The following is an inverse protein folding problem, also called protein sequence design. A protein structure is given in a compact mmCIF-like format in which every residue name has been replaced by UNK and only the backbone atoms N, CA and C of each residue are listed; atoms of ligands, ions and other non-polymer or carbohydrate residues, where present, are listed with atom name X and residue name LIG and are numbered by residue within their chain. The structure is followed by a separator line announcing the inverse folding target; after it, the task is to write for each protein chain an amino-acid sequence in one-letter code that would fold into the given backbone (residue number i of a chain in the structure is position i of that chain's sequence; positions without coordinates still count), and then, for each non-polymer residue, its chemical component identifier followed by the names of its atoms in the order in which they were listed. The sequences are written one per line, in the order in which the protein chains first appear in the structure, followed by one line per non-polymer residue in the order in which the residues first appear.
data_IF_681423867215
#
_entry.id   IF_681423867215
#
_cell.length_a   1.000
_cell.length_b   1.000
_cell.length_c   1.000
_cell.angle_alpha   90.00
_cell.angle_beta   90.00
_cell.angle_gamma   90.00
#
_symmetry.space_group_name_H-M   'P 1'
#
loop_
_entity.id
_entity.type
_entity.pdbx_description
1 polymer ?
#
# COMPACT_ATOMS: atom_id res chain seq x y z
N UNK A 1 5.79 -10.75 -6.23
CA UNK A 1 5.61 -9.58 -7.10
C UNK A 1 5.06 -8.52 -6.10
N UNK A 2 4.46 -8.73 -5.02
CA UNK A 2 4.21 -6.84 -4.26
C UNK A 2 5.59 -6.80 -3.02
N UNK A 3 6.10 -7.94 -2.79
CA UNK A 3 7.33 -7.69 -1.91
C UNK A 3 8.60 -7.30 -3.04
N UNK A 4 8.62 -7.82 -4.45
CA UNK A 4 9.65 -7.74 -5.07
C UNK A 4 9.69 -6.60 -5.64
N UNK A 5 8.38 -5.76 -5.51
CA UNK A 5 8.16 -4.17 -5.79
C UNK A 5 8.88 -3.24 -4.36
N UNK A 6 8.70 -3.46 -3.29
CA UNK A 6 9.20 -3.31 -2.16
C UNK A 6 10.48 -3.45 -1.69
N UNK A 7 10.67 -4.52 -2.24
CA UNK A 7 12.10 -4.64 -2.58
C UNK A 7 13.07 -3.83 -3.60
N UNK A 8 12.70 -3.36 -4.44
CA UNK A 8 13.44 -2.59 -5.84
C UNK A 8 12.53 -1.73 -5.51
N UNK A 9 12.00 -0.71 -4.96
CA UNK A 9 11.62 0.33 -4.39
C UNK A 9 12.83 1.10 -3.90
N UNK A 10 12.85 2.60 -3.81
CA UNK A 10 13.88 3.06 -3.73
C UNK A 10 13.78 4.03 -2.66
N UNK A 11 12.57 4.68 -3.01
CA UNK A 11 11.97 6.29 -1.75
C UNK A 11 10.52 6.16 -1.79
N UNK A 12 9.50 5.48 -2.58
CA UNK A 12 8.56 5.95 -2.71
C UNK A 12 8.00 4.35 -3.13
N UNK A 13 6.80 3.59 -2.00
CA UNK A 13 6.06 2.72 -2.22
C UNK A 13 4.48 3.29 -1.55
N UNK A 14 3.85 3.42 -2.71
CA UNK A 14 2.28 3.76 -2.36
C UNK A 14 1.20 2.79 -2.94
N UNK A 15 0.41 1.99 -1.72
CA UNK A 15 -0.38 1.30 -1.98
C UNK A 15 -1.48 1.36 -1.33
N UNK A 16 -2.94 1.21 -2.99
CA UNK A 16 -4.37 1.13 -2.20
C UNK A 16 -5.03 0.03 -2.59
N UNK A 17 -5.54 -0.67 -1.59
CA UNK A 17 -5.82 -1.85 -1.78
C UNK A 17 -7.52 -1.80 -0.14
N UNK A 18 -7.89 -2.62 -0.49
CA UNK A 18 -8.77 -3.56 0.36
C UNK A 18 -8.24 -4.55 1.25
N UNK A 19 -8.19 -4.29 2.32
CA UNK A 19 -8.01 -5.31 3.30
C UNK A 19 -7.27 -6.74 2.71
N UNK A 20 -8.79 -7.03 2.62
CA UNK A 20 -9.34 -8.52 2.29
C UNK A 20 -7.98 -8.93 0.79
N UNK A 21 -7.86 -8.16 0.13
CA UNK A 21 -7.46 -8.42 -1.30
C UNK A 21 -5.63 -8.19 -0.68
N UNK A 22 -5.40 -7.29 0.50
CA UNK A 22 -4.14 -6.84 0.71
C UNK A 22 -3.32 -8.19 1.56
N UNK A 23 -4.17 -8.87 1.97
CA UNK A 23 -4.37 -10.23 2.91
C UNK A 23 -3.64 -11.58 1.62
N UNK A 24 -4.34 -11.65 0.92
CA UNK A 24 -4.00 -12.67 0.11
C UNK A 24 -3.30 -11.91 -0.78
N UNK A 25 -2.56 -11.18 -1.16
CA UNK A 25 -1.33 -10.90 -1.82
C UNK A 25 0.18 -10.41 -0.97
N UNK A 26 -0.14 -10.08 0.58
CA UNK A 26 1.03 -9.91 1.15
C UNK A 26 1.24 -10.89 1.60
N UNK A 27 2.74 -11.42 1.57
CA UNK A 27 3.46 -12.54 2.08
C UNK A 27 3.85 -12.14 3.47
N UNK A 28 4.39 -12.71 4.44
CA UNK A 28 5.17 -12.90 5.91
C UNK A 28 6.61 -11.82 5.52
N UNK A 29 6.88 -11.66 4.23
CA UNK A 29 8.26 -11.01 3.82
C UNK A 29 8.11 -9.45 3.70
N UNK A 30 7.31 -9.22 3.47
CA UNK A 30 6.58 -7.47 3.20
C UNK A 30 6.84 -6.37 4.36
N UNK A 31 6.78 -6.90 5.95
CA UNK A 31 7.28 -6.16 6.80
C UNK A 31 8.14 -5.80 6.37
N UNK A 32 8.94 -7.26 6.89
CA UNK A 32 10.79 -6.87 6.53
C UNK A 32 11.11 -6.04 5.18
N UNK A 33 10.73 -6.46 4.04
CA UNK A 33 10.89 -5.22 3.09
C UNK A 33 10.48 -3.75 3.24
N UNK A 34 9.79 -3.37 4.01
CA UNK A 34 9.37 -2.05 4.46
C UNK A 34 10.38 -1.61 5.22
N UNK A 35 10.62 -2.31 6.41
CA UNK A 35 11.85 -2.09 7.49
C UNK A 35 12.80 -1.64 6.84
N UNK A 36 13.23 -2.56 5.88
CA UNK A 36 14.41 -2.26 4.95
C UNK A 36 14.39 -1.30 3.74
N UNK A 37 13.50 -0.78 3.44
CA UNK A 37 13.00 0.39 2.47
C UNK A 37 13.49 1.88 3.16
N UNK A 38 13.04 1.56 4.41
CA UNK A 38 13.06 2.86 5.23
C UNK A 38 13.92 3.19 5.90
N UNK A 39 14.97 1.91 6.37
CA UNK A 39 16.46 1.76 6.49
C UNK A 39 17.57 2.62 5.73
N UNK A 40 16.84 2.32 4.35
CA UNK A 40 17.68 2.75 3.45
C UNK A 40 18.53 4.32 3.03
N UNK A 41 16.56 4.98 3.12
CA UNK A 41 16.74 6.25 3.18
C UNK A 41 16.23 6.94 3.85
N UNK A 42 16.30 8.02 4.47
CA UNK A 42 15.79 9.03 5.34
C UNK A 42 14.59 9.74 4.51
N UNK A 43 14.29 9.41 3.36
CA UNK A 43 13.40 10.30 2.53
C UNK A 43 12.35 9.29 1.76
N UNK A 44 12.40 8.27 2.91
CA UNK A 44 11.31 6.96 2.33
C UNK A 44 9.96 7.52 2.59
N UNK A 45 9.29 7.35 1.83
CA UNK A 45 7.60 7.30 1.59
C UNK A 45 6.73 6.14 1.39
N UNK A 46 6.20 5.80 2.33
CA UNK A 46 5.62 4.53 2.35
C UNK A 46 4.02 5.01 3.11
N UNK A 47 3.05 4.49 2.06
CA UNK A 47 1.52 5.01 1.82
C UNK A 47 0.72 4.03 1.78
N UNK A 48 -0.15 3.66 2.91
CA UNK A 48 -1.04 2.63 2.74
C UNK A 48 -2.80 3.32 3.17
N UNK A 49 -3.40 3.18 1.80
CA UNK A 49 -4.60 3.89 2.43
C UNK A 49 -5.65 2.39 1.75
N UNK A 50 -6.04 2.26 2.97
CA UNK A 50 -6.81 0.60 3.00
C UNK A 50 -8.40 1.31 3.46
N UNK A 51 -9.65 0.12 3.08
CA UNK A 51 -11.04 0.28 3.02
C UNK A 51 -11.29 0.19 4.71
N UNK A 52 -10.60 -0.12 5.80
CA UNK A 52 -10.86 -0.87 6.63
C UNK A 52 -9.72 -1.35 7.68
N UNK A 53 -9.26 0.22 8.61
CA UNK A 53 -8.08 -0.01 9.90
C UNK A 53 -8.47 -1.17 10.71
N UNK A 54 -9.78 -0.92 10.87
CA UNK A 54 -9.85 -2.41 12.30
C UNK A 54 -9.37 -3.90 11.61
N UNK A 55 -10.14 -4.29 10.96
CA UNK A 55 -9.53 -5.38 9.31
C UNK A 55 -7.76 -5.48 9.78
N UNK A 56 -7.60 -4.50 8.81
CA UNK A 56 -5.86 -4.37 8.60
C UNK A 56 -4.75 -4.81 9.88
N UNK A 57 -5.42 -4.36 11.18
CA UNK A 57 -4.49 -4.77 12.42
C UNK A 57 -4.72 -6.13 12.74
N UNK A 58 -6.39 -6.30 12.61
CA UNK A 58 -6.59 -8.12 13.11
C UNK A 58 -5.98 -9.23 12.35
N UNK A 59 -5.98 -8.59 10.71
CA UNK A 59 -5.33 -9.83 9.36
C UNK A 59 -4.19 -9.77 9.44
N UNK A 60 -3.25 -8.24 9.62
CA UNK A 60 -1.95 -8.09 9.21
C UNK A 60 -1.22 -7.74 10.20
N UNK A 61 -1.75 -8.05 11.78
CA UNK A 61 -0.66 -7.45 12.72
C UNK A 61 0.90 -7.21 12.56
N UNK A 62 1.48 -8.22 11.79
CA UNK A 62 2.83 -7.88 11.49
C UNK A 62 3.13 -6.50 10.78
N UNK A 63 2.51 -6.40 9.99
CA UNK A 63 2.64 -5.27 9.01
C UNK A 63 2.28 -4.05 9.95
N UNK A 64 1.13 -3.92 10.76
CA UNK A 64 0.83 -3.43 10.99
C UNK A 64 2.18 -2.51 12.35
N UNK A 65 2.08 -3.77 13.15
CA UNK A 65 3.54 -3.67 14.00
C UNK A 65 5.19 -3.13 13.21
N UNK A 66 4.88 -3.50 12.08
CA UNK A 66 5.83 -2.72 11.26
C UNK A 66 5.96 -1.09 11.15
N UNK A 67 4.24 -1.12 10.24
CA UNK A 67 4.25 0.44 9.74
C UNK A 67 3.73 1.28 11.30
N UNK A 68 3.51 0.85 12.65
CA UNK A 68 3.90 1.68 13.56
C UNK A 68 5.22 1.55 14.36
N UNK A 69 6.39 1.44 13.95
CA UNK A 69 7.84 1.44 13.86
C UNK A 69 8.09 2.38 13.23
N UNK A 70 7.60 2.85 11.76
CA UNK A 70 8.15 3.40 11.00
C UNK A 70 7.37 4.26 10.50
N UNK A 71 7.07 5.22 11.76
CA UNK A 71 6.39 6.48 11.85
C UNK A 71 7.29 7.98 11.02
N UNK A 72 8.36 8.38 10.35
CA UNK A 72 8.58 9.14 9.87
C UNK A 72 8.91 8.64 8.65
N UNK A 73 8.08 7.52 8.24
CA UNK A 73 8.45 6.51 6.50
C UNK A 73 6.94 6.40 5.99
N UNK A 74 6.24 6.06 7.18
CA UNK A 74 5.08 5.10 6.63
C UNK A 74 3.63 5.87 7.63
N UNK A 75 2.67 6.40 6.39
CA UNK A 75 1.98 6.72 7.50
C UNK A 75 0.81 6.07 6.65
N UNK A 76 -0.68 5.75 7.17
CA UNK A 76 -1.95 4.94 6.84
C UNK A 76 -3.09 5.78 7.19
N UNK A 77 -3.81 5.51 5.93
CA UNK A 77 -5.06 6.17 5.72
C UNK A 77 -6.23 5.24 5.32
N UNK A 78 -7.65 5.26 5.59
CA UNK A 78 -8.53 4.80 5.39
C UNK A 78 -9.42 5.38 4.32
N UNK A 79 -10.02 4.89 3.29
CA UNK A 79 -10.78 5.73 2.41
C UNK A 79 -11.74 4.55 2.07
N UNK A 80 -13.58 5.09 2.36
CA UNK A 80 -14.10 4.26 2.75
C UNK A 80 -14.55 3.31 0.87
N UNK A 81 -14.64 1.91 0.81
CA UNK A 81 -14.77 1.43 -0.65
C UNK A 81 -15.86 1.88 -1.09
N UNK A 82 -15.97 2.17 -2.49
CA UNK A 82 -17.04 1.82 -3.76
C UNK A 82 -17.73 0.60 -3.67
N UNK A 83 -19.05 0.16 -2.75
CA UNK A 83 -19.43 -0.70 -2.79
C UNK A 83 -19.97 -1.76 -4.14
N UNK A 84 -19.86 -1.05 -5.17
CA UNK A 84 -19.92 -1.74 -6.70
C UNK A 84 -19.04 -1.64 -7.35
N UNK A 85 -17.72 -1.15 -6.55
CA UNK A 85 -16.24 -0.99 -7.74
C UNK A 85 -15.98 -3.13 -7.45
N UNK A 86 -14.87 -3.11 -8.18
CA UNK A 86 -14.19 -4.51 -8.23
C UNK A 86 -13.22 -4.11 -7.23
N UNK A 87 -12.84 -5.36 -6.27
CA UNK A 87 -11.81 -5.78 -5.40
C UNK A 87 -10.04 -5.60 -6.68
N UNK A 88 -9.48 -4.08 -5.90
CA UNK A 88 -8.63 -3.55 -6.97
C UNK A 88 -7.34 -3.12 -5.94
N UNK A 89 -6.21 -3.99 -6.12
CA UNK A 89 -5.11 -2.90 -5.02
C UNK A 89 -4.52 -2.40 -6.31
N UNK A 90 -4.30 -1.29 -5.95
CA UNK A 90 -2.97 -0.69 -6.75
C UNK A 90 -1.34 -0.20 -5.98
N UNK A 91 -0.57 -0.84 -6.82
CA UNK A 91 0.80 -0.62 -5.92
C UNK A 91 1.59 0.37 -6.85
N UNK A 92 2.30 1.77 -6.11
CA UNK A 92 2.98 2.71 -7.26
C UNK A 92 4.75 2.59 -6.35
N UNK A 93 5.56 2.30 -6.92
CA UNK A 93 6.79 2.32 -6.96
C UNK A 93 7.73 3.47 -7.86
N UNK A 94 8.29 4.67 -6.71
CA UNK A 94 9.05 5.09 -7.67
C UNK A 94 8.71 6.31 -8.63
N UNK A 95 7.70 6.54 -8.46
CA UNK A 95 7.30 7.51 -10.01
C UNK A 95 7.29 6.49 -11.47
N UNK A 96 7.86 5.49 -11.39
CA UNK A 96 8.28 4.55 -12.51
C UNK A 96 7.89 2.78 -12.90
N UNK A 97 7.71 2.70 -11.84
CA UNK A 97 6.79 1.41 -11.43
C UNK A 97 5.20 1.35 -10.86
N UNK A 98 4.43 0.74 -11.70
CA UNK A 98 3.45 0.94 -10.97
C UNK A 98 2.55 -1.42 -11.41
N UNK A 99 1.92 -1.38 -10.55
CA UNK A 99 0.88 -2.55 -10.48
C UNK A 99 -0.12 -2.26 -9.67
N UNK A 100 -1.33 -3.14 -10.50
CA UNK A 100 -2.75 -3.31 -10.77
C UNK A 100 -3.48 -5.01 -10.11
N UNK A 101 -3.66 -5.25 -9.30
CA UNK A 101 -4.29 -6.83 -9.32
C UNK A 101 -5.97 -6.19 -8.60
N UNK A 102 -6.92 -7.08 -9.74
CA UNK A 102 -8.21 -7.24 -9.71
C UNK A 102 -8.60 -8.42 -9.39
N UNK A 103 -9.52 -8.37 -8.43
CA UNK A 103 -10.36 -9.91 -8.05
C UNK A 103 -12.16 -9.69 -8.65
N UNK A 104 -12.22 -10.18 -9.37
CA UNK A 104 -13.73 -10.65 -9.95
C UNK A 104 -14.20 -12.12 -9.62
N UNK A 105 -14.92 -12.49 -8.81
CA UNK A 105 -15.19 -13.56 -8.62
C UNK A 105 -14.25 -14.38 -8.66
N UNK A 106 -13.85 -15.64 -9.11
CA UNK A 106 -12.66 -16.71 -9.52
C UNK A 106 -11.23 -15.89 -10.17
N UNK A 107 -11.75 -15.03 -10.84
CA UNK A 107 -10.60 -14.56 -11.96
C UNK A 107 -10.06 -13.31 -11.08
N UNK A 108 -8.19 -13.64 -11.46
CA UNK A 108 -7.23 -12.61 -10.97
C UNK A 108 -7.05 -11.99 -12.13
N UNK A 109 -6.30 -10.79 -12.37
CA UNK A 109 -5.94 -10.12 -13.30
C UNK A 109 -4.63 -9.49 -12.73
N UNK A 110 -3.58 -9.51 -13.25
CA UNK A 110 -2.57 -8.73 -12.68
C UNK A 110 -2.33 -7.75 -13.66
N UNK A 111 -2.15 -6.25 -14.03
CA UNK A 111 -1.46 -5.20 -15.11
C UNK A 111 -0.03 -4.71 -14.30
N UNK A 112 0.38 -4.05 -14.59
CA UNK A 112 1.90 -3.27 -14.53
C UNK A 112 2.58 -2.66 -15.48
N UNK A 113 3.36 -2.27 -15.20
CA UNK A 113 4.47 -1.63 -16.20
C UNK A 113 5.88 -1.27 -14.86
N UNK A 114 6.80 -1.37 -15.38
CA UNK A 114 8.06 -0.80 -15.16
C UNK A 114 8.77 0.20 -16.44
N UNK A 115 8.98 1.06 -16.06
CA UNK A 115 9.89 1.87 -17.10
C UNK A 115 8.86 2.83 -18.07
N UNK A 116 7.48 3.03 -17.75
CA UNK A 116 6.77 4.22 -18.41
C UNK A 116 6.12 4.81 -17.82
N UNK A 117 6.63 6.08 -17.62
CA UNK A 117 6.63 7.50 -16.76
C UNK A 117 5.52 7.87 -17.07
N UNK A 118 4.81 7.94 -18.29
CA UNK A 118 3.52 8.50 -18.37
C UNK A 118 2.52 7.69 -17.82
N UNK A 119 2.12 6.68 -17.63
CA UNK A 119 0.81 6.03 -17.06
C UNK A 119 1.10 5.88 -15.41
N UNK A 120 2.49 5.67 -15.16
CA UNK A 120 2.84 5.40 -13.57
C UNK A 120 2.81 7.15 -13.03
N UNK A 121 3.20 8.13 -13.83
CA UNK A 121 2.25 9.49 -13.22
C UNK A 121 1.01 9.83 -12.99
N UNK A 122 0.23 9.65 -14.11
CA UNK A 122 -1.40 9.43 -14.16
C UNK A 122 -1.51 8.56 -12.92
N UNK A 123 -1.52 6.88 -12.99
CA UNK A 123 -1.88 6.28 -11.13
C UNK A 123 -1.11 7.09 -10.48
N UNK A 124 0.09 7.57 -10.18
CA UNK A 124 0.43 8.35 -8.85
C UNK A 124 -0.91 9.46 -8.69
N UNK A 125 -1.19 10.56 -9.46
CA UNK A 125 -2.27 11.42 -10.03
C UNK A 125 -3.48 10.63 -9.02
N UNK A 126 -3.94 9.56 -9.35
CA UNK A 126 -5.14 8.85 -8.98
C UNK A 126 -5.19 8.46 -7.73
N UNK A 127 -3.85 8.11 -7.32
CA UNK A 127 -3.62 7.64 -5.83
C UNK A 127 -3.48 8.86 -4.72
N UNK A 128 -3.07 9.90 -5.26
CA UNK A 128 -3.03 11.26 -4.39
C UNK A 128 -4.36 11.63 -3.95
N UNK A 129 -5.04 11.49 -5.42
CA UNK A 129 -6.65 12.37 -5.38
C UNK A 129 -7.14 11.25 -3.75
N UNK A 130 -7.24 9.75 -3.83
CA UNK A 130 -7.95 8.87 -2.86
C UNK A 130 -7.15 8.98 -1.52
N UNK A 131 -5.82 9.58 -1.64
CA UNK A 131 -5.02 9.73 -0.18
C UNK A 131 -5.48 10.80 0.12
N UNK A 132 -5.91 12.02 -0.09
CA UNK A 132 -6.14 13.51 0.49
C UNK A 132 -7.36 12.95 0.44
N UNK A 133 -8.37 12.27 -0.11
CA UNK A 133 -10.26 11.55 0.52
C UNK A 133 -10.19 10.83 1.65
N UNK A 134 -8.93 10.33 2.04
CA UNK A 134 -8.91 9.43 3.41
C UNK A 134 -9.05 10.12 3.89
N UNK A 135 -9.09 9.52 5.93
CA UNK A 135 -9.26 9.89 7.11
C UNK A 135 -7.61 9.23 7.10
N UNK A 136 -6.95 9.64 8.32
CA UNK A 136 -5.64 9.01 8.90
C UNK A 136 -6.63 7.46 9.90
N UNK A 137 -5.50 6.72 10.29
CA UNK A 137 -6.14 5.62 10.34
C UNK A 137 -6.03 5.75 11.92
N UNK A 138 -6.86 5.64 12.74
CA UNK A 138 -7.17 5.27 14.25
C UNK A 138 -6.35 4.22 14.93
N UNK A 139 -5.84 3.03 14.43
CA UNK A 139 -4.77 2.31 14.43
C UNK A 139 -3.60 2.56 14.57
N UNK A 140 -2.96 3.19 13.82
CA UNK A 140 -1.78 3.66 13.64
C UNK A 140 -1.33 4.42 14.38
N UNK A 141 -2.74 5.35 14.69
CA UNK A 141 -2.33 6.58 15.77
C UNK A 141 -2.50 6.27 16.77
N UNK A 142 -2.84 5.27 17.69
CA UNK A 142 -2.75 4.99 18.80
C UNK A 142 -1.80 4.23 18.93
N UNK A 143 -0.53 4.91 18.98
CA UNK A 143 0.58 4.62 19.89
C UNK A 143 0.58 5.16 21.37
N UNK A 144 -0.02 3.68 21.78
CA UNK A 144 -0.10 3.63 23.56
C UNK A 144 1.12 3.97 24.15
N UNK A 145 1.11 5.25 25.38
CA UNK A 145 1.70 5.28 25.98
C UNK A 145 1.83 4.42 26.96
#
# INVERSE_FOLDING_TARGET
MLREMSENAGRILWLHAPVTLLEEVADDGLPGALARMAQRHRSTDIRLLVDDDLALKDRLPELVGTLKRLTTAASVRVLEPDENAPLVMTVIADQSGWMQFTRSGSQRILRGETDHRGRTRRRAEEFEASWEAGRDSDELRRVHL
#
